data_IF_125592387808
#
_entry.id   IF_125592387808
#
_cell.length_a   1.000
_cell.length_b   1.000
_cell.length_c   1.000
_cell.angle_alpha   90.00
_cell.angle_beta   90.00
_cell.angle_gamma   90.00
#
_symmetry.space_group_name_H-M   'P 1'
#
loop_
_entity.id
_entity.type
_entity.pdbx_description
1 polymer ?
#
# COMPACT_ATOMS: atom_id res chain seq x y z
N UNK A 1 -11.89 -4.17 -8.89
CA UNK A 1 -9.91 -4.54 -8.51
C UNK A 1 -9.89 -5.98 -7.68
N UNK A 2 -9.29 -6.99 -8.27
CA UNK A 2 -9.27 -7.85 -8.11
C UNK A 2 -8.24 -7.94 -6.63
N UNK A 3 -9.19 -7.65 -5.53
CA UNK A 3 -8.40 -8.05 -4.15
C UNK A 3 -8.08 -9.75 -4.20
N UNK A 4 -6.62 -9.15 -4.20
CA UNK A 4 -5.64 -10.69 -3.90
C UNK A 4 -5.75 -11.42 -2.44
N UNK A 5 -6.42 -12.54 -2.59
CA UNK A 5 -6.64 -13.39 -1.24
C UNK A 5 -5.05 -12.92 -0.34
N UNK A 6 -5.61 -12.60 0.98
CA UNK A 6 -4.32 -12.88 1.72
C UNK A 6 -3.51 -14.23 1.60
N UNK A 7 -1.95 -14.06 1.82
CA UNK A 7 -0.56 -15.37 1.78
C UNK A 7 -2.12 -16.54 2.59
N UNK A 8 -1.98 -18.06 2.02
CA UNK A 8 -3.04 -18.82 3.21
C UNK A 8 -1.82 -19.70 4.07
N UNK A 9 -0.19 -18.81 4.83
CA UNK A 9 0.75 -18.59 5.53
C UNK A 9 1.91 -18.24 5.15
N UNK A 10 2.77 -18.78 6.30
CA UNK A 10 3.91 -17.99 5.60
C UNK A 10 5.17 -18.41 4.75
N UNK A 11 4.96 -19.76 4.34
CA UNK A 11 5.60 -20.47 3.42
C UNK A 11 5.13 -19.83 1.78
N UNK A 12 3.76 -19.49 1.96
CA UNK A 12 3.37 -18.84 0.13
C UNK A 12 3.46 -17.11 0.47
N UNK A 13 3.56 -16.60 1.50
CA UNK A 13 4.12 -15.11 1.84
C UNK A 13 5.64 -15.10 1.52
N UNK A 14 6.52 -15.92 1.84
CA UNK A 14 8.10 -15.92 1.48
C UNK A 14 8.32 -16.67 0.20
N UNK A 15 8.00 -17.42 -0.71
CA UNK A 15 7.76 -18.08 -1.86
C UNK A 15 7.84 -17.05 -2.51
N UNK A 16 6.89 -15.51 -2.54
CA UNK A 16 6.23 -14.98 -3.48
C UNK A 16 6.82 -13.95 -3.54
N UNK A 17 7.74 -13.72 -2.57
CA UNK A 17 8.27 -12.24 -2.13
C UNK A 17 9.20 -12.05 -3.67
N UNK A 18 9.23 -11.24 -4.10
CA UNK A 18 10.06 -10.37 -5.18
C UNK A 18 11.90 -10.24 -4.73
N UNK A 19 12.18 -10.29 -3.57
CA UNK A 19 13.53 -10.28 -2.66
C UNK A 19 13.79 -11.89 -1.86
N UNK A 20 15.31 -11.31 -2.32
CA UNK A 20 15.59 -12.87 -1.43
C UNK A 20 16.04 -12.19 -0.04
N UNK A 21 15.66 -12.44 0.93
CA UNK A 21 15.77 -12.61 2.70
C UNK A 21 17.06 -13.10 2.68
N UNK A 22 17.72 -12.42 3.78
CA UNK A 22 19.08 -13.38 4.02
C UNK A 22 18.44 -14.66 5.20
N UNK A 23 19.38 -15.07 6.21
CA UNK A 23 18.53 -16.46 6.79
C UNK A 23 18.20 -15.64 8.00
N UNK A 24 19.03 -14.60 8.60
CA UNK A 24 18.33 -14.05 9.46
C UNK A 24 16.86 -13.62 9.16
N UNK A 25 16.92 -12.51 8.36
CA UNK A 25 16.12 -12.36 7.89
C UNK A 25 14.68 -13.28 7.92
N UNK A 26 15.31 -13.88 7.67
CA UNK A 26 13.58 -15.34 7.74
C UNK A 26 13.06 -15.96 8.72
N UNK A 27 14.15 -16.20 9.44
CA UNK A 27 14.25 -16.46 11.62
C UNK A 27 13.65 -15.49 11.59
N UNK A 28 13.87 -13.87 11.62
CA UNK A 28 12.85 -13.20 12.53
C UNK A 28 11.41 -12.62 11.80
N UNK A 29 11.70 -12.96 10.52
CA UNK A 29 10.14 -13.23 9.93
C UNK A 29 9.16 -14.13 10.85
N UNK A 30 10.29 -15.63 10.34
CA UNK A 30 9.19 -16.54 11.38
C UNK A 30 8.55 -16.44 12.40
N UNK A 31 9.62 -16.20 13.43
CA UNK A 31 9.88 -16.06 14.54
C UNK A 31 8.60 -14.93 15.16
N UNK A 32 8.40 -14.05 14.32
CA UNK A 32 7.27 -13.02 14.67
C UNK A 32 5.72 -13.62 13.81
N UNK A 33 5.94 -14.47 12.91
CA UNK A 33 4.41 -15.04 12.73
C UNK A 33 4.16 -16.34 13.67
N UNK A 34 5.25 -16.58 14.54
CA UNK A 34 4.37 -17.62 15.10
C UNK A 34 4.24 -16.88 16.56
N UNK A 35 4.67 -15.47 16.78
CA UNK A 35 4.15 -14.65 17.96
C UNK A 35 3.12 -14.33 17.48
N UNK A 36 2.64 -14.09 16.31
CA UNK A 36 1.36 -13.49 15.73
C UNK A 36 -0.17 -14.34 16.06
N UNK A 37 0.70 -15.62 15.55
CA UNK A 37 -0.41 -16.46 15.64
C UNK A 37 -0.47 -17.04 16.74
N UNK A 38 0.44 -17.31 17.78
CA UNK A 38 0.18 -17.28 19.46
C UNK A 38 -0.77 -16.12 20.21
N UNK A 39 -0.71 -15.09 19.94
CA UNK A 39 -1.05 -13.76 20.95
C UNK A 39 -2.67 -13.63 20.25
N UNK A 40 -2.81 -13.79 18.99
CA UNK A 40 -3.89 -13.12 18.41
C UNK A 40 -5.05 -14.21 18.41
N UNK A 41 -4.56 -15.44 18.90
CA UNK A 41 -5.74 -16.44 18.92
C UNK A 41 -6.84 -16.68 17.65
N UNK A 42 -8.16 -17.09 18.39
CA UNK A 42 -9.27 -16.78 17.26
C UNK A 42 -10.25 -15.62 17.26
N UNK A 43 -9.42 -13.95 17.47
CA UNK A 43 -10.03 -13.26 17.71
C UNK A 43 -10.16 -13.05 16.01
N UNK A 44 -11.28 -12.75 15.74
CA UNK A 44 -11.96 -11.48 14.62
C UNK A 44 -11.20 -10.19 14.64
N UNK A 45 -11.04 -9.82 13.04
CA UNK A 45 -10.55 -8.30 13.12
C UNK A 45 -11.89 -7.60 12.37
N UNK A 46 -11.64 -6.12 12.59
CA UNK A 46 -12.83 -5.45 12.23
C UNK A 46 -13.25 -5.49 10.95
N UNK A 47 -12.39 -6.24 10.51
CA UNK A 47 -12.88 -6.22 8.66
C UNK A 47 -13.97 -7.84 8.15
N UNK A 48 -13.47 -8.67 9.79
CA UNK A 48 -14.73 -9.94 9.75
C UNK A 48 -13.51 -11.28 9.55
N UNK A 49 -12.32 -10.54 8.82
CA UNK A 49 -11.42 -11.97 9.26
C UNK A 49 -10.27 -12.06 10.30
N UNK A 50 -9.29 -13.08 10.24
CA UNK A 50 -8.61 -13.41 11.84
C UNK A 50 -7.35 -12.03 11.38
N UNK A 51 -6.64 -11.75 12.63
CA UNK A 51 -5.78 -10.87 12.73
C UNK A 51 -3.99 -11.53 12.16
N UNK A 52 -4.11 -12.72 12.36
CA UNK A 52 -3.06 -13.29 11.48
C UNK A 52 -2.99 -13.21 9.68
N UNK A 53 -4.32 -13.29 9.14
CA UNK A 53 -4.57 -13.29 7.87
C UNK A 53 -4.61 -11.87 7.54
N UNK A 54 -4.77 -10.59 8.33
CA UNK A 54 -4.72 -9.59 7.77
C UNK A 54 -2.86 -8.86 8.19
N UNK A 55 -2.67 -9.79 9.10
CA UNK A 55 -1.04 -9.41 9.03
C UNK A 55 -0.21 -9.72 8.18
N UNK A 56 -0.67 -10.97 7.12
CA UNK A 56 -0.24 -12.07 6.11
C UNK A 56 -0.20 -10.86 5.06
N UNK A 57 -1.80 -10.06 4.76
CA UNK A 57 -1.72 -9.26 3.94
C UNK A 57 -1.05 -7.75 3.91
N UNK A 58 -0.93 -7.20 5.08
CA UNK A 58 0.19 -6.68 5.37
C UNK A 58 1.43 -6.56 4.53
N UNK A 59 1.94 -7.75 5.31
CA UNK A 59 3.04 -8.28 5.12
C UNK A 59 3.79 -8.83 3.95
N UNK A 60 2.56 -8.91 3.25
CA UNK A 60 2.72 -8.87 1.60
C UNK A 60 2.64 -7.84 0.39
N UNK A 61 1.80 -6.93 0.96
CA UNK A 61 2.16 -5.42 0.29
C UNK A 61 3.34 -4.95 0.77
N UNK A 62 3.93 -5.05 1.80
CA UNK A 62 5.27 -4.62 2.35
C UNK A 62 6.10 -5.23 1.70
N UNK A 63 6.50 -6.08 1.12
CA UNK A 63 7.53 -7.61 0.73
C UNK A 63 7.32 -7.31 -0.90
N UNK A 64 6.47 -7.21 -1.54
CA UNK A 64 6.18 -6.37 -2.75
C UNK A 64 6.26 -5.04 -3.06
N UNK A 65 6.84 -4.28 -2.02
CA UNK A 65 7.20 -3.12 -2.10
C UNK A 65 8.80 -3.20 -2.26
N UNK A 66 9.55 -4.46 -1.78
CA UNK A 66 10.69 -4.93 -1.76
C UNK A 66 11.45 -4.52 -0.98
N UNK A 67 10.55 -4.52 0.78
CA UNK A 67 11.49 -3.98 2.12
C UNK A 67 11.74 -5.36 2.71
N UNK A 68 12.61 -4.93 3.36
CA UNK A 68 13.58 -6.02 3.89
C UNK A 68 12.51 -6.96 5.47
N UNK A 69 13.34 -8.15 5.45
CA UNK A 69 12.35 -9.16 6.07
C UNK A 69 12.16 -8.49 7.55
N UNK A 70 12.95 -7.90 8.48
CA UNK A 70 12.69 -6.78 9.63
C UNK A 70 11.29 -5.93 9.61
N UNK A 71 10.88 -5.26 8.41
CA UNK A 71 10.02 -4.63 8.02
C UNK A 71 8.31 -5.54 7.59
N UNK A 72 9.25 -6.78 7.06
CA UNK A 72 8.21 -7.95 6.41
C UNK A 72 7.18 -8.53 8.36
N UNK A 73 8.10 -8.68 8.82
CA UNK A 73 8.15 -9.00 10.50
C UNK A 73 7.09 -8.35 11.24
N UNK A 74 7.84 -7.31 10.99
CA UNK A 74 6.78 -6.04 11.89
C UNK A 74 5.49 -5.92 11.69
N UNK A 75 5.27 -6.32 10.11
CA UNK A 75 3.85 -6.01 9.63
C UNK A 75 3.04 -7.24 9.78
N UNK A 76 3.29 -8.39 10.09
CA UNK A 76 2.74 -9.50 10.32
C UNK A 76 2.76 -9.46 12.09
N UNK A 77 3.13 -8.57 12.65
CA UNK A 77 3.02 -8.13 14.09
C UNK A 77 2.31 -6.66 14.42
N UNK A 78 2.17 -6.02 13.78
CA UNK A 78 1.76 -4.51 13.99
C UNK A 78 0.75 -4.30 14.98
N UNK A 79 -0.34 -5.24 14.82
CA UNK A 79 -1.39 -5.04 15.70
C UNK A 79 -1.36 -5.86 16.97
N UNK A 80 -0.22 -6.49 17.36
CA UNK A 80 0.48 -7.19 18.51
C UNK A 80 0.00 -6.64 19.61
N UNK A 81 0.15 -5.63 19.81
CA UNK A 81 -0.49 -4.58 21.17
C UNK A 81 -2.01 -4.25 21.19
N UNK A 82 -2.61 -4.77 20.55
CA UNK A 82 -4.06 -4.71 20.56
C UNK A 82 -4.39 -5.33 22.05
N UNK A 83 -5.71 -4.83 22.48
CA UNK A 83 -6.00 -4.86 23.88
C UNK A 83 -6.66 -6.95 23.99
N UNK A 84 -7.04 -7.23 22.91
CA UNK A 84 -7.45 -8.79 23.07
C UNK A 84 -6.33 -9.45 23.30
N UNK A 85 -4.92 -8.74 22.90
CA UNK A 85 -3.33 -9.59 22.75
C UNK A 85 -2.44 -10.17 24.46
N UNK A 86 -3.25 -8.91 25.36
CA UNK A 86 -2.71 -9.18 26.43
C UNK A 86 -0.96 -8.65 26.68
N UNK A 87 -0.45 -8.22 25.05
CA UNK A 87 0.84 -8.47 25.04
C UNK A 87 1.00 -7.20 25.85
N UNK A 88 2.06 -6.32 26.02
CA UNK A 88 3.20 -5.52 26.42
C UNK A 88 4.33 -5.61 25.20
N UNK A 89 4.98 -4.21 25.15
CA UNK A 89 6.14 -3.75 24.68
C UNK A 89 7.30 -4.18 25.25
N UNK A 90 7.16 -4.59 26.24
CA UNK A 90 8.01 -5.41 26.95
C UNK A 90 8.17 -6.91 26.81
N UNK A 91 7.29 -7.35 26.37
CA UNK A 91 7.12 -8.54 25.83
C UNK A 91 6.93 -8.63 24.20
N UNK A 92 7.04 -8.13 23.68
CA UNK A 92 7.59 -7.84 22.08
C UNK A 92 9.20 -7.72 22.18
N UNK A 93 9.89 -6.86 23.20
CA UNK A 93 10.99 -6.94 22.91
C UNK A 93 11.93 -8.19 23.43
N UNK A 94 11.23 -8.72 24.28
CA UNK A 94 11.82 -10.63 24.87
C UNK A 94 11.54 -11.11 23.63
N UNK A 95 10.60 -11.36 22.61
CA UNK A 95 9.95 -12.33 22.06
C UNK A 95 10.17 -12.21 20.31
N UNK A 96 10.85 -10.75 20.23
CA UNK A 96 10.81 -10.27 18.63
C UNK A 96 12.62 -9.94 18.79
N UNK A 97 13.17 -10.51 17.25
CA UNK A 97 14.15 -9.43 16.58
C UNK A 97 14.19 -7.84 17.01
N UNK A 98 15.43 -7.34 18.04
CA UNK A 98 15.39 -5.70 17.84
C UNK A 98 14.81 -4.93 17.10
N UNK A 99 15.57 -4.87 15.60
CA UNK A 99 14.63 -4.15 14.67
C UNK A 99 13.29 -4.32 14.68
N UNK A 100 12.52 -5.62 14.52
CA UNK A 100 11.06 -5.70 14.40
C UNK A 100 10.60 -4.91 15.65
N UNK A 101 10.77 -4.65 17.25
CA UNK A 101 10.63 -4.46 18.32
C UNK A 101 10.47 -3.23 18.04
N UNK A 102 11.65 -2.24 17.30
CA UNK A 102 11.50 -0.54 17.28
C UNK A 102 10.61 -0.21 16.44
N UNK A 103 10.46 -0.73 15.33
CA UNK A 103 9.25 -0.89 14.52
C UNK A 103 7.89 -0.85 14.83
N UNK A 104 7.68 -2.14 15.90
CA UNK A 104 6.31 -2.14 16.56
C UNK A 104 6.23 -0.53 17.59
N UNK A 105 7.61 -0.41 18.21
CA UNK A 105 7.24 0.70 19.33
C UNK A 105 6.56 1.69 18.40
N UNK A 106 7.42 2.38 17.05
CA UNK A 106 7.29 3.46 16.48
C UNK A 106 5.74 3.47 15.61
N UNK A 107 5.31 2.21 15.27
CA UNK A 107 3.36 2.08 15.00
C UNK A 107 2.87 2.07 16.21
N UNK A 108 3.20 1.75 17.62
CA UNK A 108 2.74 2.05 18.65
C UNK A 108 2.81 4.05 19.32
N UNK A 109 3.42 4.68 18.66
CA UNK A 109 3.24 5.96 18.94
C UNK A 109 2.52 6.90 17.64
N UNK A 110 2.69 6.28 16.55
CA UNK A 110 1.78 6.69 15.47
C UNK A 110 0.41 6.71 16.12
N UNK A 111 -0.24 4.88 16.57
CA UNK A 111 -1.11 4.99 17.01
C UNK A 111 -1.62 5.64 18.44
N UNK A 112 -1.17 6.29 19.09
CA UNK A 112 -1.14 7.04 20.37
C UNK A 112 -1.39 8.37 19.91
N UNK A 113 -0.49 9.01 18.63
CA UNK A 113 -1.03 10.20 18.07
C UNK A 113 -1.76 10.46 17.72
N UNK A 114 -2.57 9.36 16.89
CA UNK A 114 -3.67 9.52 15.86
C UNK A 114 -4.89 9.35 16.98
N UNK A 115 -4.78 8.98 18.41
CA UNK A 115 -5.84 8.91 19.50
C UNK A 115 -5.84 10.52 19.62
N UNK A 116 -5.40 11.47 19.97
CA UNK A 116 -5.34 12.20 20.36
C UNK A 116 -6.29 13.21 19.48
N UNK A 117 -6.71 14.19 20.54
CA UNK A 117 -7.64 15.20 20.02
C UNK A 117 -7.83 16.02 18.65
N UNK A 118 -6.34 16.65 18.50
CA UNK A 118 -5.59 17.29 17.62
C UNK A 118 -5.85 16.68 16.11
N UNK A 119 -5.49 15.05 16.59
CA UNK A 119 -5.80 14.33 15.23
C UNK A 119 -7.47 14.19 15.00
N UNK A 120 -8.13 13.94 15.81
CA UNK A 120 -9.38 13.23 15.73
C UNK A 120 -10.31 14.65 14.82
N UNK A 121 -10.06 15.72 15.20
CA UNK A 121 -10.73 16.82 14.43
C UNK A 121 -10.60 17.23 13.14
N UNK A 122 -8.81 16.72 12.40
CA UNK A 122 -9.32 16.83 11.19
C UNK A 122 -10.28 16.12 10.51
N UNK A 123 -10.92 15.44 11.28
CA UNK A 123 -12.62 14.57 10.13
C UNK A 123 -13.04 15.37 10.09
N UNK A 124 -13.53 16.46 11.04
CA UNK A 124 -14.76 17.19 10.83
C UNK A 124 -14.20 18.83 10.26
N UNK A 125 -12.78 18.55 9.86
CA UNK A 125 -13.15 19.98 8.80
C UNK A 125 -11.89 19.54 8.33
N UNK A 126 -12.31 19.94 7.01
CA UNK A 126 -11.18 20.13 5.65
C UNK A 126 -9.71 21.17 5.26
N UNK A 127 -9.11 21.58 6.68
CA UNK A 127 -8.64 22.57 6.92
C UNK A 127 -6.83 21.60 6.81
N UNK A 128 -6.61 22.66 5.52
CA UNK A 128 -5.51 21.79 5.35
C UNK A 128 -3.99 22.04 5.80
N UNK A 129 -4.25 23.23 6.63
CA UNK A 129 -3.40 23.73 7.37
C UNK A 129 -2.85 22.88 8.54
N UNK A 130 -4.50 22.11 9.29
CA UNK A 130 -4.38 20.71 10.20
C UNK A 130 -3.38 19.69 9.58
N UNK A 131 -4.19 19.07 8.24
CA UNK A 131 -3.69 18.27 7.66
C UNK A 131 -1.84 18.04 7.24
N UNK A 132 -1.53 19.21 7.36
CA UNK A 132 -0.10 19.57 7.35
C UNK A 132 0.57 19.19 8.68
N UNK A 133 0.36 20.17 8.98
CA UNK A 133 0.37 19.84 10.66
C UNK A 133 0.87 18.02 10.86
N UNK A 134 -0.03 17.55 11.03
CA UNK A 134 -0.64 15.95 10.74
C UNK A 134 0.55 15.08 10.36
N UNK A 135 0.23 15.52 8.69
CA UNK A 135 1.69 14.76 7.71
C UNK A 135 3.02 14.93 8.18
N UNK A 136 3.42 16.51 9.04
CA UNK A 136 4.41 16.46 9.50
C UNK A 136 4.92 16.34 10.70
N UNK A 137 4.19 16.13 12.08
CA UNK A 137 3.75 14.95 13.35
C UNK A 137 4.06 13.74 12.54
N UNK A 138 3.66 13.33 11.86
CA UNK A 138 3.65 11.60 11.54
C UNK A 138 5.29 11.76 11.27
N UNK A 139 6.01 12.61 9.93
CA UNK A 139 7.10 12.65 9.89
C UNK A 139 7.98 12.51 10.50
N UNK A 140 8.07 13.42 11.70
CA UNK A 140 8.70 13.13 12.97
C UNK A 140 8.70 12.12 13.75
N UNK A 141 7.51 11.47 14.01
CA UNK A 141 7.60 10.01 14.76
C UNK A 141 8.54 9.64 14.13
N UNK A 142 8.01 8.88 12.64
CA UNK A 142 8.70 8.18 11.59
C UNK A 142 10.30 8.41 11.68
N UNK A 143 10.71 9.40 12.00
CA UNK A 143 12.50 10.52 11.43
C UNK A 143 13.49 9.48 11.58
N UNK A 144 13.09 8.23 12.75
CA UNK A 144 14.22 7.57 12.65
C UNK A 144 13.98 6.23 11.57
N UNK A 145 12.85 5.99 11.14
CA UNK A 145 12.47 4.90 10.37
C UNK A 145 11.04 5.11 9.56
N UNK A 146 11.51 5.31 7.77
CA UNK A 146 10.22 5.27 7.20
C UNK A 146 9.63 4.29 6.78
N UNK A 147 10.20 3.00 7.45
CA UNK A 147 8.86 2.05 7.17
C UNK A 147 8.07 1.45 7.73
N UNK A 148 8.04 1.91 9.55
CA UNK A 148 7.30 2.56 9.89
C UNK A 148 5.82 3.24 9.30
N UNK A 149 5.67 3.57 8.11
CA UNK A 149 4.96 4.77 8.01
C UNK A 149 4.69 4.06 6.70
N UNK A 150 5.26 3.32 5.99
CA UNK A 150 4.67 2.23 5.08
C UNK A 150 4.53 1.56 5.60
N UNK A 151 4.45 0.50 6.54
CA UNK A 151 3.96 -0.05 7.33
C UNK A 151 1.96 -0.06 7.17
N UNK A 152 1.98 1.96 7.80
CA UNK A 152 0.49 1.85 8.29
C UNK A 152 0.00 2.29 6.68
N UNK A 153 0.53 2.58 6.17
CA UNK A 153 0.05 2.73 4.56
C UNK A 153 -0.49 1.75 4.14
N UNK A 154 0.44 0.73 3.99
CA UNK A 154 -0.11 -0.84 3.73
C UNK A 154 -1.59 -1.77 4.45
N UNK A 155 -1.17 -1.48 6.17
CA UNK A 155 -2.77 -1.88 6.80
C UNK A 155 -3.78 -0.91 6.20
N UNK A 156 -3.52 0.53 5.64
CA UNK A 156 -4.96 1.20 5.13
C UNK A 156 -5.27 0.49 4.07
N UNK A 157 -4.30 0.02 2.81
CA UNK A 157 -4.75 -0.28 1.56
C UNK A 157 -5.48 -1.53 2.24
N UNK A 158 -5.01 -2.32 2.82
CA UNK A 158 -5.54 -3.46 2.97
C UNK A 158 -7.24 -3.62 3.63
N UNK A 159 -7.16 -2.45 4.53
CA UNK A 159 -8.05 -2.14 5.47
C UNK A 159 -9.50 -1.67 4.16
N UNK A 160 -9.05 -1.18 3.72
CA UNK A 160 -10.01 0.12 2.56
C UNK A 160 -10.14 -1.05 1.39
N UNK A 161 -9.52 -1.85 1.07
CA UNK A 161 -9.97 -3.11 0.25
C UNK A 161 -10.89 -4.35 0.74
N UNK A 162 -11.30 -4.00 2.01
CA UNK A 162 -12.30 -5.08 2.55
C UNK A 162 -13.50 -3.51 3.36
N UNK A 163 -13.14 -2.52 3.39
CA UNK A 163 -13.71 -1.81 3.95
C UNK A 163 -15.80 -1.66 3.45
N UNK A 164 -16.04 -2.66 2.59
CA UNK A 164 -17.05 -3.08 2.08
C UNK A 164 -17.94 -3.43 3.76
N UNK A 165 -16.96 -4.62 4.58
CA UNK A 165 -17.63 -5.20 5.80
C UNK A 165 -17.99 -4.13 7.14
N UNK A 166 -16.77 -3.09 6.79
CA UNK A 166 -17.06 -1.80 8.23
C UNK A 166 -18.04 -1.17 8.28
N UNK A 167 -18.74 -0.43 9.27
CA UNK A 167 -19.30 0.53 9.32
C UNK A 167 -19.00 1.81 8.38
N UNK A 168 -20.07 2.21 7.94
CA UNK A 168 -20.10 3.50 7.27
C UNK A 168 -19.14 4.72 8.02
N UNK A 169 -19.31 5.05 9.23
CA UNK A 169 -18.28 5.77 9.55
C UNK A 169 -16.85 5.65 9.92
N UNK A 170 -16.42 4.43 10.23
CA UNK A 170 -15.05 3.76 9.92
C UNK A 170 -14.59 3.92 8.53
N UNK A 171 -15.39 3.51 7.85
CA UNK A 171 -15.16 3.74 6.59
C UNK A 171 -14.73 4.92 5.88
N UNK A 172 -15.54 5.77 6.35
CA UNK A 172 -15.67 6.98 5.85
C UNK A 172 -14.10 7.52 6.29
N UNK A 173 -14.40 7.54 7.77
CA UNK A 173 -13.07 8.06 8.35
C UNK A 173 -11.72 7.18 7.90
N UNK A 174 -11.65 6.31 7.37
CA UNK A 174 -10.51 5.24 6.72
C UNK A 174 -9.95 5.97 5.65
N UNK A 175 -11.26 6.03 4.94
CA UNK A 175 -10.95 6.75 3.25
C UNK A 175 -10.38 8.33 3.04
N UNK A 176 -11.12 8.88 4.32
CA UNK A 176 -10.60 10.26 4.36
C UNK A 176 -9.05 10.27 4.53
N UNK A 177 -8.63 9.67 5.85
CA UNK A 177 -6.93 9.70 6.56
C UNK A 177 -6.26 9.28 4.97
N UNK A 178 -6.83 8.22 4.58
CA UNK A 178 -5.83 7.36 3.28
C UNK A 178 -6.09 8.62 1.75
N UNK A 179 -6.79 9.80 2.00
CA UNK A 179 -7.09 10.39 0.86
C UNK A 179 -6.07 11.79 1.37
N UNK A 180 -6.66 11.72 2.05
CA UNK A 180 -6.10 13.64 3.38
C UNK A 180 -4.21 13.57 3.62
N UNK A 181 -4.24 12.42 4.25
CA UNK A 181 -3.20 11.68 5.07
C UNK A 181 -2.18 11.07 4.36
N UNK A 182 -2.26 9.85 3.98
CA UNK A 182 -1.58 8.77 3.68
C UNK A 182 -1.40 9.24 2.16
N UNK A 183 -2.24 9.08 1.08
CA UNK A 183 -1.72 9.58 -0.10
C UNK A 183 -0.62 10.62 -0.35
N UNK A 184 -0.81 11.84 0.18
CA UNK A 184 0.12 12.97 -0.16
C UNK A 184 1.83 12.32 0.63
N UNK A 185 1.36 11.79 1.85
CA UNK A 185 2.55 11.13 2.40
C UNK A 185 3.56 10.20 1.48
N UNK A 186 2.76 9.11 0.93
CA UNK A 186 3.30 8.04 0.29
C UNK A 186 3.77 9.37 -1.12
N UNK A 187 3.58 10.03 -1.70
CA UNK A 187 3.76 10.60 -2.88
C UNK A 187 4.86 11.64 -2.53
N UNK A 188 5.34 12.19 -1.19
CA UNK A 188 6.09 12.62 -0.50
C UNK A 188 7.56 11.87 -0.55
N UNK A 189 7.34 10.73 0.28
CA UNK A 189 8.09 9.25 0.10
C UNK A 189 8.50 8.93 -1.22
N UNK A 190 7.99 9.41 -2.49
CA UNK A 190 8.20 8.21 -3.87
C UNK A 190 7.25 6.80 -4.09
N UNK A 191 6.45 6.39 -2.59
CA UNK A 191 5.96 5.46 -3.06
C UNK A 191 5.10 5.30 -3.98
N UNK A 192 4.63 5.65 -5.30
CA UNK A 192 3.96 5.50 -5.65
C UNK A 192 2.75 4.57 -5.93
N UNK A 193 3.15 3.24 -5.87
CA UNK A 193 2.15 2.15 -5.78
C UNK A 193 1.39 2.21 -4.41
N UNK A 194 1.62 2.35 -3.29
CA UNK A 194 0.79 2.74 -2.15
C UNK A 194 -0.19 3.95 -2.47
N UNK A 195 0.86 5.14 -3.11
CA UNK A 195 -0.11 5.89 -2.75
C UNK A 195 -1.35 5.99 -4.06
N UNK A 196 -1.56 5.67 -4.96
CA UNK A 196 -2.38 5.32 -6.38
C UNK A 196 -3.29 4.30 -5.65
N UNK A 197 -2.81 3.52 -4.43
CA UNK A 197 -4.08 2.58 -4.59
C UNK A 197 -4.78 3.40 -3.06
N UNK A 198 -3.70 4.00 -2.51
CA UNK A 198 -5.04 4.65 -1.51
C UNK A 198 -5.75 5.69 -1.77
N UNK A 199 -5.39 6.26 -2.89
CA UNK A 199 -6.09 7.35 -3.90
C UNK A 199 -7.71 6.53 -4.05
N UNK A 200 -7.09 5.65 -5.24
CA UNK A 200 -8.26 4.96 -5.69
C UNK A 200 -9.02 4.07 -4.96
N UNK A 201 -9.01 3.93 -3.57
CA UNK A 201 -9.68 2.98 -2.74
C UNK A 201 -10.46 4.13 -1.67
N UNK A 202 -9.94 5.24 -1.61
CA UNK A 202 -10.42 6.22 -1.03
C UNK A 202 -11.14 6.96 -2.01
N UNK A 203 -11.36 7.00 -3.09
CA UNK A 203 -11.60 7.93 -3.81
C UNK A 203 -13.21 7.06 -4.22
N UNK A 204 -13.45 5.81 -4.21
CA UNK A 204 -13.98 4.92 -4.38
C UNK A 204 -15.81 5.03 -3.32
N UNK A 205 -14.57 5.30 -1.72
CA UNK A 205 -15.92 5.19 -0.42
C UNK A 205 -16.42 7.19 -0.32
N UNK A 206 -15.44 8.32 -0.36
CA UNK A 206 -15.50 9.24 -0.30
C UNK A 206 -16.65 9.82 -1.52
N UNK A 207 -16.25 9.19 -2.65
CA UNK A 207 -17.06 10.03 -4.02
C UNK A 207 -17.77 8.80 -4.56
N UNK A 208 -18.54 8.10 -4.44
CA UNK A 208 -18.65 6.65 -5.10
C UNK A 208 -19.40 6.76 -6.55
N UNK A 209 -20.41 7.68 -7.00
CA UNK A 209 -20.94 8.19 -8.38
C UNK A 209 -20.06 8.01 -9.32
N UNK A 210 -18.31 9.44 -9.00
CA UNK A 210 -18.01 9.40 -9.90
C UNK A 210 -17.00 8.33 -10.09
N UNK A 211 -16.61 7.40 -9.11
CA UNK A 211 -16.08 6.59 -9.23
C UNK A 211 -16.52 5.43 -10.24
N UNK A 212 -18.19 5.19 -10.00
CA UNK A 212 -18.41 4.27 -10.96
C UNK A 212 -18.69 4.85 -12.43
N UNK A 213 -18.77 6.25 -12.32
CA UNK A 213 -19.26 6.72 -13.36
C UNK A 213 -17.65 6.47 -14.55
N UNK A 214 -16.58 6.60 -14.00
CA UNK A 214 -15.00 6.46 -14.79
C UNK A 214 -14.65 5.09 -14.57
N UNK A 215 -15.31 4.22 -13.99
CA UNK A 215 -14.67 2.84 -13.78
C UNK A 215 -16.01 1.94 -15.16
N UNK A 216 -17.27 2.44 -14.64
CA UNK A 216 -18.05 2.18 -16.07
C UNK A 216 -17.09 2.42 -17.54
N UNK A 217 -16.85 3.95 -17.73
CA UNK A 217 -16.72 4.17 -18.99
C UNK A 217 -15.22 3.59 -19.29
N UNK A 218 -14.36 2.82 -17.95
CA UNK A 218 -12.75 2.34 -18.39
C UNK A 218 -13.20 0.80 -18.86
N UNK A 219 -14.29 0.28 -18.33
CA UNK A 219 -14.64 -1.23 -18.32
C UNK A 219 -15.24 -1.41 -19.93
N UNK A 220 -16.12 -0.46 -20.46
CA UNK A 220 -16.43 -0.67 -21.69
C UNK A 220 -15.61 -0.13 -23.00
N UNK A 221 -14.62 -0.26 -22.24
CA UNK A 221 -13.65 0.20 -23.55
C UNK A 221 -12.33 -0.74 -23.50
N UNK A 222 -12.33 -1.68 -22.33
CA UNK A 222 -11.61 -2.64 -22.23
C UNK A 222 -10.75 -3.42 -23.10
N UNK A 223 -11.79 -3.98 -23.93
CA UNK A 223 -11.40 -5.19 -24.90
C UNK A 223 -10.90 -4.61 -26.08
N UNK A 224 -11.14 -3.40 -26.74
CA UNK A 224 -10.40 -2.60 -27.60
C UNK A 224 -9.10 -2.07 -26.90
N UNK A 225 -9.10 -1.50 -25.84
CA UNK A 225 -7.95 -0.85 -25.18
C UNK A 225 -7.06 -2.54 -24.93
N UNK A 226 -7.58 -3.31 -24.22
CA UNK A 226 -6.48 -4.53 -24.27
C UNK A 226 -5.67 -5.06 -25.59
N UNK A 227 -6.27 -5.19 -26.43
CA UNK A 227 -5.58 -5.44 -27.53
C UNK A 227 -5.00 -4.22 -28.29
N UNK A 228 -5.25 -3.00 -28.21
CA UNK A 228 -4.31 -1.59 -28.67
C UNK A 228 -3.06 -2.06 -27.99
N UNK A 229 -3.31 -1.76 -26.81
CA UNK A 229 -2.02 -2.02 -25.59
C UNK A 229 -1.06 -3.11 -25.50
N UNK A 230 -1.77 -4.32 -25.81
CA UNK A 230 -1.08 -5.58 -26.33
C UNK A 230 -0.25 -5.36 -27.68
N UNK A 231 -0.71 -4.79 -28.87
CA UNK A 231 0.08 -4.83 -30.23
C UNK A 231 1.27 -3.87 -29.56
N UNK A 232 1.25 -2.62 -28.93
CA UNK A 232 1.96 -1.63 -29.18
C UNK A 232 2.96 -2.05 -27.95
N UNK A 233 2.93 -3.02 -26.94
CA UNK A 233 3.77 -3.78 -26.10
C UNK A 233 4.42 -4.99 -27.13
N UNK A 234 3.88 -5.45 -27.96
CA UNK A 234 4.58 -6.19 -28.75
C UNK A 234 5.80 -5.50 -29.64
N UNK A 235 5.05 -4.41 -30.38
CA UNK A 235 5.74 -3.75 -31.24
C UNK A 235 7.01 -3.68 -30.50
N UNK A 236 6.58 -2.49 -29.34
CA UNK A 236 8.25 -1.85 -28.30
C UNK A 236 8.69 -3.02 -27.82
N UNK A 237 8.35 -4.53 -27.39
CA UNK A 237 9.57 -5.40 -26.93
C UNK A 237 10.16 -5.42 -28.48
N UNK A 238 9.64 -6.25 -29.33
CA UNK A 238 10.24 -6.48 -30.88
C UNK A 238 11.47 -5.15 -30.87
N UNK A 239 11.55 -4.16 -31.30
CA UNK A 239 11.95 -3.25 -31.53
C UNK A 239 13.40 -3.24 -30.33
N UNK A 240 12.90 -3.00 -29.01
CA UNK A 240 14.22 -3.21 -28.52
C UNK A 240 14.51 -4.52 -27.75
N UNK A 241 14.31 -5.57 -28.47
CA UNK A 241 15.03 -6.88 -28.44
C UNK A 241 16.09 -6.58 -30.02
N UNK A 242 15.82 -5.69 -30.96
CA UNK A 242 16.20 -6.19 -32.24
C UNK A 242 17.51 -4.88 -31.98
N UNK A 243 17.28 -4.01 -31.16
CA UNK A 243 18.93 -3.14 -30.53
C UNK A 243 19.71 -3.79 -29.29
N UNK A 244 19.27 -5.64 -29.08
CA UNK A 244 19.76 -6.08 -27.95
C UNK A 244 19.56 -5.48 -26.65
N UNK A 245 18.52 -4.95 -26.02
CA UNK A 245 18.32 -4.03 -24.73
C UNK A 245 16.86 -5.33 -24.27
N UNK A 246 17.33 -5.63 -23.45
CA UNK A 246 16.76 -6.49 -22.10
C UNK A 246 15.44 -5.67 -21.47
N UNK A 247 14.48 -5.21 -21.97
CA UNK A 247 13.32 -5.07 -21.45
C UNK A 247 12.13 -5.72 -20.82
N UNK A 248 11.40 -5.18 -19.95
CA UNK A 248 10.06 -5.88 -19.76
C UNK A 248 9.23 -4.45 -19.77
N UNK A 249 8.36 -4.65 -20.77
CA UNK A 249 7.29 -4.17 -20.99
C UNK A 249 5.55 -4.79 -21.02
N UNK A 250 4.86 -3.40 -19.88
CA UNK A 250 3.61 -3.97 -19.18
C UNK A 250 2.86 -2.83 -19.53
N UNK A 251 1.67 -3.34 -19.62
CA UNK A 251 0.58 -2.45 -20.07
C UNK A 251 0.46 -1.77 -19.20
N UNK A 252 -0.23 -0.90 -18.59
CA UNK A 252 -0.64 0.24 -17.36
C UNK A 252 -1.72 0.88 -17.49
N UNK A 253 -2.41 0.06 -16.34
CA UNK A 253 -4.14 0.81 -16.47
C UNK A 253 -3.36 2.36 -15.89
N UNK A 254 -4.24 3.48 -15.87
CA UNK A 254 -4.25 4.22 -15.44
C UNK A 254 -5.81 4.50 -13.78
N UNK A 255 -5.03 5.22 -12.96
CA UNK A 255 -5.80 5.22 -11.71
C UNK A 255 -7.04 6.00 -11.70
N UNK A 256 -7.88 5.31 -11.44
CA UNK A 256 -9.58 6.76 -11.71
C UNK A 256 -9.72 7.59 -10.97
N UNK A 257 -8.89 8.06 -9.62
CA UNK A 257 -8.96 9.55 -9.31
C UNK A 257 -7.81 10.23 -10.29
N UNK A 258 -6.76 9.43 -10.42
CA UNK A 258 -5.86 10.87 -11.30
C UNK A 258 -6.74 10.92 -12.51
N UNK A 259 -7.32 9.96 -13.17
CA UNK A 259 -8.08 10.30 -13.87
C UNK A 259 -8.98 11.59 -13.53
N UNK A 260 -9.99 11.44 -11.97
CA UNK A 260 -11.24 12.38 -12.01
C UNK A 260 -9.92 13.45 -11.81
N UNK A 261 -9.15 13.63 -11.29
CA UNK A 261 -7.70 14.63 -10.66
C UNK A 261 -7.79 15.68 -12.19
N UNK A 262 -7.70 14.72 -13.53
CA UNK A 262 -7.64 15.66 -14.47
C UNK A 262 -8.30 15.98 -15.14
N UNK A 263 -9.68 15.21 -15.27
CA UNK A 263 -11.14 16.07 -15.44
C UNK A 263 -11.22 16.74 -15.15
N UNK A 264 -10.99 17.05 -14.10
CA UNK A 264 -11.49 18.61 -13.16
C UNK A 264 -10.54 19.46 -13.51
N UNK A 265 -9.05 19.45 -13.46
CA UNK A 265 -8.31 20.39 -13.38
C UNK A 265 -8.48 20.87 -14.96
N UNK A 266 -8.44 20.32 -15.92
CA UNK A 266 -8.60 20.37 -17.54
C UNK A 266 -10.19 20.98 -17.90
N UNK A 267 -10.92 20.54 -17.04
CA UNK A 267 -12.59 20.93 -17.45
C UNK A 267 -12.89 19.90 -18.84
N UNK A 268 -11.94 18.83 -18.43
CA UNK A 268 -12.54 17.92 -19.94
C UNK A 268 -13.51 16.65 -19.80
N UNK A 269 -14.53 16.33 -20.13
CA UNK A 269 -15.02 15.10 -20.59
C UNK A 269 -14.21 14.00 -20.53
N UNK A 270 -14.94 12.74 -20.01
CA UNK A 270 -13.89 11.46 -19.58
C UNK A 270 -13.07 11.44 -21.64
N UNK A 271 -13.84 11.18 -22.48
CA UNK A 271 -14.03 11.51 -23.39
C UNK A 271 -12.48 11.83 -24.14
N UNK A 272 -12.65 13.51 -23.75
CA UNK A 272 -11.40 14.44 -24.03
C UNK A 272 -9.82 13.69 -23.70
N UNK A 273 -10.10 13.19 -22.25
CA UNK A 273 -8.56 12.55 -22.23
C UNK A 273 -8.19 11.45 -23.16
N UNK A 274 -6.89 11.78 -24.29
CA UNK A 274 -6.64 11.37 -24.89
C UNK A 274 -5.71 10.48 -24.36
N UNK A 275 -4.57 10.83 -23.48
CA UNK A 275 -3.64 9.88 -23.07
C UNK A 275 -4.49 8.75 -21.40
N UNK A 276 -5.34 7.98 -22.49
CA UNK A 276 -5.81 6.87 -21.63
C UNK A 276 -5.17 5.70 -21.29
N UNK A 277 -3.77 5.58 -21.84
CA UNK A 277 -3.14 4.51 -22.02
C UNK A 277 -1.58 4.96 -21.60
N UNK A 278 -0.82 3.86 -20.90
CA UNK A 278 0.50 4.00 -20.67
C UNK A 278 1.21 3.05 -20.94
N UNK A 279 2.29 2.84 -21.43
CA UNK A 279 3.25 1.59 -21.69
C UNK A 279 4.33 1.62 -20.66
N UNK A 280 4.46 0.59 -19.51
CA UNK A 280 6.20 0.95 -18.56
C UNK A 280 6.92 -0.28 -19.54
N UNK A 281 8.15 0.67 -19.56
CA UNK A 281 9.10 -0.45 -20.07
C UNK A 281 10.66 -0.45 -18.47
N UNK A 282 10.55 -1.45 -18.48
CA UNK A 282 11.82 -1.48 -17.61
C UNK A 282 12.73 -2.33 -17.75
N UNK A 283 13.40 -1.28 -17.75
CA UNK A 283 15.03 -1.57 -18.66
C UNK A 283 16.09 -2.27 -17.46
N UNK A 284 16.69 -3.44 -17.77
CA UNK A 284 17.74 -4.03 -17.04
C UNK A 284 19.32 -3.01 -16.94
N UNK A 285 19.66 -2.90 -15.83
CA UNK A 285 20.41 -1.80 -16.03
C UNK A 285 21.87 -2.50 -15.68
N UNK A 286 22.26 -2.76 -17.16
CA UNK A 286 23.72 -3.89 -17.41
C UNK A 286 24.10 -2.77 -18.72
N UNK A 287 23.69 -2.10 -19.24
CA UNK A 287 23.55 -1.69 -21.04
C UNK A 287 23.90 -0.67 -20.86
N UNK A 288 23.32 0.61 -19.77
CA UNK A 288 23.31 2.18 -20.41
C UNK A 288 25.28 2.31 -19.82
N UNK A 289 26.31 1.99 -20.07
CA UNK A 289 27.35 2.13 -19.65
C UNK A 289 28.63 1.16 -20.48
N UNK A 290 29.05 1.50 -21.53
CA UNK A 290 29.85 1.38 -22.56
C UNK A 290 29.47 1.88 -23.71
N UNK A 291 29.67 2.69 -23.86
CA UNK A 291 29.74 3.71 -25.70
C UNK A 291 29.43 5.37 -25.06
N UNK A 292 29.89 5.44 -24.04
CA UNK A 292 29.91 6.95 -24.29
C UNK A 292 31.29 7.81 -24.44
N UNK A 293 32.56 6.99 -25.20
CA UNK A 293 33.76 7.55 -25.17
C UNK A 293 34.51 8.12 -26.69
#
# INVERSE_FOLDING_TARGET
MIVEPAPAGLDELLTNLPISLSGEEKAAVQQAYEYACQAHGDTPYVTGESYLRHGLAVARIIGELGLDGYTIGAALVHDILQPHTNVSLPDVAKALHPNITRLVHALNEIIEYANRDIYRRHLDNDDEALLETIRRALLIIVRKDVNVILIRMADYVHDLRLAEKLSEQERMRLAYEAMNVYGPLANRLGVWQLKWELEDLAFRYLNPEDYRNIARKLSERRTERDKRVARAQRQLAEALAEFGIKAHVSGRSKHIYSIYRKMQRKRLGFEDIHDKYAIRVVIESGLLGQEAN
#
